data_IF_973230651409
#
_entry.id   IF_973230651409
#
_cell.length_a   1.000
_cell.length_b   1.000
_cell.length_c   1.000
_cell.angle_alpha   90.00
_cell.angle_beta   90.00
_cell.angle_gamma   90.00
#
_symmetry.space_group_name_H-M   'P 1'
#
loop_
_entity.id
_entity.type
_entity.pdbx_description
1 polymer ?
#
# COMPACT_ATOMS: atom_id res chain seq x y z
N UNK A 1 15.44 57.19 6.73
CA UNK A 1 16.00 57.45 6.64
C UNK A 1 17.80 57.67 7.12
N UNK A 2 18.64 57.33 6.09
CA UNK A 2 20.14 57.46 6.24
C UNK A 2 20.37 57.65 8.18
N UNK A 3 21.47 56.65 7.98
CA UNK A 3 23.18 56.96 8.39
C UNK A 3 23.60 55.97 9.10
N UNK A 4 25.00 55.40 8.72
CA UNK A 4 25.82 54.14 8.86
C UNK A 4 26.75 55.17 9.66
N UNK A 5 27.70 54.69 10.49
CA UNK A 5 28.86 54.54 11.53
C UNK A 5 29.17 55.36 13.04
N UNK A 6 29.63 54.22 13.53
CA UNK A 6 31.04 54.68 14.12
C UNK A 6 31.06 55.19 15.02
N UNK A 7 31.72 55.46 16.42
CA UNK A 7 32.87 55.64 17.46
C UNK A 7 32.11 54.97 18.28
N UNK A 8 32.86 53.26 18.38
CA UNK A 8 34.20 53.67 19.48
C UNK A 8 34.82 53.92 20.92
N UNK A 9 35.06 53.23 21.87
CA UNK A 9 35.23 53.72 23.19
C UNK A 9 34.56 54.49 24.29
N UNK A 10 33.84 53.54 24.68
CA UNK A 10 33.76 54.08 26.08
C UNK A 10 34.83 53.51 27.31
N UNK A 11 35.66 54.51 27.18
CA UNK A 11 36.62 54.31 28.52
C UNK A 11 36.88 55.98 29.56
N UNK A 12 35.69 55.44 30.51
CA UNK A 12 35.60 56.31 31.52
C UNK A 12 36.75 55.92 32.56
N UNK A 13 37.89 56.97 32.92
CA UNK A 13 38.89 57.09 33.01
C UNK A 13 39.25 57.04 34.91
N UNK A 14 38.99 56.19 35.23
CA UNK A 14 39.23 56.50 36.96
C UNK A 14 39.91 55.22 37.72
N UNK A 15 41.57 55.51 37.65
CA UNK A 15 42.51 55.25 38.61
C UNK A 15 42.85 53.82 38.68
N UNK A 16 43.94 53.27 38.88
CA UNK A 16 45.08 52.52 39.06
C UNK A 16 45.04 51.35 38.84
N UNK A 17 46.22 51.11 37.22
CA UNK A 17 46.86 49.85 37.16
C UNK A 17 48.00 49.77 38.56
N UNK A 18 47.62 48.32 38.91
CA UNK A 18 48.59 47.14 39.40
C UNK A 18 49.00 45.97 38.63
N UNK A 19 49.46 45.82 37.32
CA UNK A 19 50.53 44.76 37.37
C UNK A 19 50.33 43.37 38.01
N UNK A 20 50.35 42.82 37.06
CA UNK A 20 51.17 41.56 36.81
C UNK A 20 50.38 39.84 37.72
N UNK A 21 49.96 38.77 37.25
CA UNK A 21 49.64 37.96 36.96
C UNK A 21 49.37 37.29 36.61
N UNK A 22 49.89 36.84 35.53
CA UNK A 22 49.50 35.87 34.73
C UNK A 22 49.60 34.28 35.39
N UNK A 23 48.27 33.68 34.84
CA UNK A 23 48.76 32.00 34.90
C UNK A 23 47.46 31.48 34.34
N UNK A 24 47.66 31.04 33.23
CA UNK A 24 47.08 29.46 32.79
C UNK A 24 45.66 29.35 32.27
N UNK A 25 45.16 28.87 31.66
CA UNK A 25 44.33 28.16 30.75
C UNK A 25 43.04 27.95 31.30
N UNK A 26 42.08 27.70 30.65
CA UNK A 26 41.35 26.33 30.07
C UNK A 26 40.60 27.04 28.69
N UNK A 27 40.91 26.58 27.67
CA UNK A 27 39.90 26.14 26.99
C UNK A 27 38.71 25.48 26.65
N UNK A 28 37.79 25.89 26.30
CA UNK A 28 36.48 24.53 26.13
C UNK A 28 35.92 25.22 24.69
N UNK A 29 36.60 25.08 23.08
CA UNK A 29 35.65 24.96 22.12
C UNK A 29 35.10 24.36 22.09
N UNK A 30 33.50 24.45 21.68
CA UNK A 30 32.48 23.64 21.09
C UNK A 30 31.59 24.19 20.24
N UNK A 31 32.06 24.64 19.28
CA UNK A 31 31.79 24.31 17.88
C UNK A 31 30.68 23.34 17.54
N UNK A 32 29.82 24.12 16.20
CA UNK A 32 29.29 23.79 15.20
C UNK A 32 27.85 23.23 15.88
N UNK A 33 27.19 24.11 15.66
CA UNK A 33 26.05 24.06 14.65
C UNK A 33 26.58 24.02 13.31
N UNK A 34 26.24 23.23 12.30
CA UNK A 34 26.06 22.98 10.87
C UNK A 34 24.91 21.46 10.69
N UNK A 35 23.86 21.29 10.73
CA UNK A 35 23.27 21.61 9.50
C UNK A 35 24.22 20.08 8.01
N UNK A 36 23.70 19.03 8.21
CA UNK A 36 23.41 18.71 6.92
C UNK A 36 22.30 17.46 7.32
N UNK A 37 21.48 17.89 6.40
CA UNK A 37 20.32 16.61 6.59
C UNK A 37 20.46 16.13 5.26
N UNK A 38 21.47 14.72 5.77
CA UNK A 38 21.55 13.64 4.35
C UNK A 38 20.37 12.80 4.88
N UNK A 39 19.37 12.90 4.30
CA UNK A 39 18.02 12.27 3.46
C UNK A 39 18.46 11.20 3.18
N UNK A 40 19.05 9.72 3.81
CA UNK A 40 19.23 8.86 2.80
C UNK A 40 18.00 8.44 2.38
N UNK A 41 18.06 8.32 0.92
CA UNK A 41 17.07 7.49 -0.06
C UNK A 41 17.26 5.90 0.78
N UNK A 42 16.04 5.35 0.86
CA UNK A 42 15.46 4.31 1.26
C UNK A 42 16.14 3.48 -0.01
N UNK A 43 17.11 2.54 -0.06
CA UNK A 43 17.90 1.77 -0.57
C UNK A 43 16.57 0.82 -1.41
N UNK A 44 16.24 0.81 -2.79
CA UNK A 44 15.03 -0.05 -3.06
C UNK A 44 15.32 -1.74 -2.79
N UNK A 45 16.58 -1.74 -2.80
CA UNK A 45 17.09 -3.09 -2.24
C UNK A 45 16.79 -3.59 -0.61
N UNK A 46 17.25 -2.31 0.16
CA UNK A 46 16.16 -2.92 1.15
C UNK A 46 14.92 -2.87 1.38
N UNK A 47 13.79 -2.06 1.11
CA UNK A 47 12.91 -2.26 1.03
C UNK A 47 12.26 -3.96 0.19
N UNK A 48 12.79 -3.85 -0.47
CA UNK A 48 12.45 -5.56 -1.11
C UNK A 48 12.89 -6.55 0.10
N UNK A 49 14.43 -6.40 0.54
CA UNK A 49 14.77 -6.99 1.15
C UNK A 49 13.81 -7.79 2.48
N UNK A 50 13.51 -6.19 3.25
CA UNK A 50 12.78 -6.19 4.43
C UNK A 50 11.01 -6.72 4.23
N UNK A 51 10.41 -6.72 2.69
CA UNK A 51 9.15 -7.51 2.47
C UNK A 51 9.50 -9.10 2.44
N UNK A 52 10.87 -9.50 2.05
CA UNK A 52 10.66 -10.59 1.78
C UNK A 52 10.96 -11.34 2.99
N UNK A 53 11.94 -10.71 4.01
CA UNK A 53 12.34 -11.39 5.14
C UNK A 53 11.65 -11.79 6.31
N UNK A 54 10.20 -11.50 6.14
CA UNK A 54 9.61 -11.19 7.45
C UNK A 54 8.18 -11.15 6.58
N UNK A 55 8.04 -12.21 5.90
CA UNK A 55 6.44 -12.42 5.44
C UNK A 55 5.05 -12.03 6.18
N UNK A 56 5.45 -13.00 7.77
CA UNK A 56 4.55 -12.80 8.34
C UNK A 56 4.46 -11.47 9.64
N UNK A 57 5.25 -10.58 9.63
CA UNK A 57 5.08 -9.88 10.46
C UNK A 57 4.20 -8.39 9.44
N UNK A 58 5.07 -8.75 8.36
CA UNK A 58 4.40 -8.15 7.16
C UNK A 58 2.71 -8.24 7.40
N UNK A 59 2.41 -9.52 7.13
CA UNK A 59 0.83 -9.95 6.99
C UNK A 59 -0.03 -9.74 8.77
N UNK A 60 0.52 -9.86 9.71
CA UNK A 60 -0.07 -9.21 10.79
C UNK A 60 -0.27 -8.04 10.73
N UNK A 61 0.64 -6.74 10.47
CA UNK A 61 0.65 -5.86 10.02
C UNK A 61 -0.56 -5.29 9.18
N UNK A 62 -0.70 -5.98 7.84
CA UNK A 62 -1.58 -5.69 7.02
C UNK A 62 -2.78 -5.79 7.50
N UNK A 63 -3.29 -7.11 8.17
CA UNK A 63 -4.19 -7.62 8.63
C UNK A 63 -4.92 -7.65 9.47
N UNK A 64 -4.15 -6.35 10.65
CA UNK A 64 -4.62 -5.10 11.62
C UNK A 64 -6.02 -4.54 11.00
N UNK A 65 -6.95 -4.39 11.52
CA UNK A 65 -8.34 -3.56 11.38
C UNK A 65 -8.46 -2.55 10.33
N UNK A 66 -7.77 -1.64 11.10
CA UNK A 66 -7.21 -0.36 10.33
C UNK A 66 -6.45 -0.61 9.04
N UNK A 67 -5.16 -1.29 8.83
CA UNK A 67 -4.92 -1.52 7.53
C UNK A 67 -5.79 -2.34 6.53
N UNK A 68 -6.52 -3.27 6.93
CA UNK A 68 -7.56 -4.00 6.44
C UNK A 68 -8.27 -2.88 5.46
N UNK A 69 -8.78 -1.52 5.96
CA UNK A 69 -9.33 -1.01 5.28
C UNK A 69 -8.82 0.26 4.04
N UNK A 70 -7.16 0.34 4.96
CA UNK A 70 -6.14 0.57 3.87
C UNK A 70 -6.13 0.08 2.84
N UNK A 71 -5.74 -1.01 3.01
CA UNK A 71 -5.61 -1.90 2.31
C UNK A 71 -6.71 -2.21 0.48
N UNK A 72 -7.52 -2.14 1.34
CA UNK A 72 -9.35 -2.14 0.52
C UNK A 72 -9.34 -0.86 -0.44
N UNK A 73 -9.11 0.22 0.33
CA UNK A 73 -8.94 1.37 -0.64
C UNK A 73 -7.55 1.69 -1.67
N UNK A 74 -6.39 1.45 -0.86
CA UNK A 74 -5.17 0.73 -1.88
C UNK A 74 -5.66 -0.08 -2.99
N UNK A 75 -6.00 -1.20 -3.03
CA UNK A 75 -6.42 -2.48 -4.04
C UNK A 75 -7.77 -1.86 -4.74
N UNK A 76 -8.67 -0.61 -4.54
CA UNK A 76 -9.68 -0.49 -5.21
C UNK A 76 -9.48 0.57 -5.82
N UNK A 77 -8.13 1.61 -6.13
CA UNK A 77 -7.55 2.52 -6.28
C UNK A 77 -7.43 2.69 -7.72
N UNK A 78 -7.46 3.87 -8.79
CA UNK A 78 -7.39 3.37 -10.28
C UNK A 78 -5.49 3.54 -10.68
N UNK A 79 -4.75 3.89 -9.51
CA UNK A 79 -3.78 3.67 -9.90
C UNK A 79 -3.26 1.89 -9.89
N UNK A 80 -3.67 1.23 -8.71
CA UNK A 80 -3.49 -0.44 -8.15
C UNK A 80 -4.23 -1.04 -9.31
N UNK A 81 -5.81 -0.28 -9.84
CA UNK A 81 -6.55 -0.90 -10.45
C UNK A 81 -5.62 -2.42 -12.04
N UNK A 82 -5.02 -1.31 -12.64
CA UNK A 82 -4.35 -1.66 -13.96
C UNK A 82 -3.27 -2.82 -13.29
N UNK A 83 -2.26 -2.61 -11.86
CA UNK A 83 -1.40 -3.73 -11.77
C UNK A 83 -2.34 -4.72 -11.68
N UNK A 84 -2.97 -4.89 -11.05
CA UNK A 84 -4.29 -5.69 -10.60
C UNK A 84 -4.37 -6.71 -11.71
N UNK A 85 -4.64 -6.09 -12.62
CA UNK A 85 -5.21 -6.70 -14.18
C UNK A 85 -4.21 -7.39 -14.66
N UNK A 86 -2.72 -6.80 -14.57
CA UNK A 86 -1.77 -7.44 -15.05
C UNK A 86 -1.80 -8.72 -14.20
N UNK A 87 -1.43 -8.42 -12.94
CA UNK A 87 -0.91 -9.72 -12.23
C UNK A 87 -2.36 -10.74 -12.63
N UNK A 88 -3.12 -11.03 -12.89
CA UNK A 88 -4.36 -11.95 -13.30
C UNK A 88 -3.86 -12.48 -14.27
N UNK A 89 -3.41 -11.97 -14.76
CA UNK A 89 -2.98 -12.60 -16.63
C UNK A 89 -1.85 -13.65 -15.90
N UNK A 90 -1.44 -13.61 -14.90
CA UNK A 90 -0.02 -14.61 -14.41
C UNK A 90 -0.56 -15.89 -13.97
N UNK A 91 -0.55 -17.35 -14.27
CA UNK A 91 -0.74 -18.60 -14.14
C UNK A 91 -1.15 -18.88 -13.03
N UNK A 92 0.02 -18.88 -11.78
CA UNK A 92 0.09 -19.10 -10.39
C UNK A 92 -1.14 -18.14 -10.07
N UNK A 93 -1.27 -17.30 -10.09
CA UNK A 93 -2.38 -16.13 -9.44
C UNK A 93 -3.70 -16.79 -9.88
N UNK A 94 -3.60 -17.10 -11.44
CA UNK A 94 -4.62 -17.56 -11.95
C UNK A 94 -5.06 -19.10 -11.25
N UNK A 95 -4.45 -19.60 -11.03
CA UNK A 95 -4.41 -20.99 -10.22
C UNK A 95 -5.07 -20.88 -8.70
N UNK A 96 -4.27 -19.99 -8.02
CA UNK A 96 -5.01 -19.46 -6.86
C UNK A 96 -6.07 -19.11 -6.58
N UNK A 97 -6.50 -18.02 -7.29
CA UNK A 97 -7.56 -17.22 -7.85
C UNK A 97 -8.88 -18.79 -7.81
N UNK A 98 -8.71 -19.68 -9.01
CA UNK A 98 -9.65 -20.59 -9.06
C UNK A 98 -9.80 -22.00 -8.11
N UNK A 99 -8.57 -21.72 -6.87
CA UNK A 99 -8.69 -22.80 -5.86
C UNK A 99 -9.39 -21.81 -4.76
N UNK A 100 -9.30 -20.20 -5.05
CA UNK A 100 -10.20 -19.35 -3.81
C UNK A 100 -11.63 -19.47 -3.93
N UNK A 101 -11.78 -19.34 -5.42
CA UNK A 101 -13.49 -19.38 -5.93
C UNK A 101 -13.96 -20.59 -5.84
N UNK A 102 -13.00 -21.46 -6.25
CA UNK A 102 -14.06 -23.20 -5.81
C UNK A 102 -14.22 -23.60 -4.53
N UNK A 103 -13.53 -22.98 -3.67
CA UNK A 103 -13.05 -23.32 -2.20
C UNK A 103 -15.09 -23.20 -1.72
N UNK A 104 -15.52 -24.55 -0.69
CA UNK A 104 -16.40 -24.05 0.04
C UNK A 104 -16.93 -22.91 0.82
N UNK A 105 -15.54 -22.64 1.34
CA UNK A 105 -15.43 -21.33 2.44
C UNK A 105 -15.94 -20.30 1.75
N UNK A 106 -15.99 -20.14 0.40
CA UNK A 106 -16.09 -18.78 -0.20
C UNK A 106 -17.33 -19.12 -1.45
N UNK A 107 -18.06 -19.96 -1.02
CA UNK A 107 -19.13 -20.23 -1.56
C UNK A 107 -20.44 -19.35 -1.59
N UNK A 108 -20.61 -18.94 -0.39
CA UNK A 108 -22.02 -18.00 -0.36
C UNK A 108 -21.34 -17.13 -0.97
N UNK A 109 -19.96 -16.50 -0.61
CA UNK A 109 -20.15 -14.48 -0.92
C UNK A 109 -19.70 -14.96 -2.39
N UNK A 110 -19.55 -16.01 -3.25
CA UNK A 110 -19.16 -16.34 -4.58
C UNK A 110 -20.69 -16.21 -5.12
N UNK A 111 -21.67 -16.93 -4.56
CA UNK A 111 -23.14 -16.56 -4.71
C UNK A 111 -23.65 -15.48 -5.10
N UNK A 112 -23.47 -14.83 -3.46
CA UNK A 112 -23.86 -13.05 -3.75
C UNK A 112 -23.52 -12.37 -4.41
N UNK A 113 -21.78 -12.69 -4.97
CA UNK A 113 -21.40 -11.51 -5.94
C UNK A 113 -21.92 -11.87 -7.11
N UNK A 114 -22.35 -13.32 -7.59
CA UNK A 114 -22.83 -13.88 -8.77
C UNK A 114 -24.40 -13.47 -9.26
N UNK A 115 -25.10 -13.38 -8.24
CA UNK A 115 -26.40 -13.26 -8.02
C UNK A 115 -26.84 -11.54 -8.19
N UNK A 116 -25.40 -10.98 -7.53
CA UNK A 116 -26.14 -8.97 -7.93
C UNK A 116 -26.48 -8.80 -8.98
N UNK A 117 -27.57 -7.58 -9.05
CA UNK A 117 -28.39 -7.59 -10.06
C UNK A 117 -27.57 -6.55 -10.85
N UNK A 118 -26.56 -5.91 -10.65
CA UNK A 118 -25.25 -5.03 -11.21
C UNK A 118 -24.21 -6.36 -12.46
N UNK A 119 -24.03 -7.46 -11.14
CA UNK A 119 -23.63 -8.72 -12.41
C UNK A 119 -24.32 -9.33 -13.61
N UNK A 120 -25.46 -9.08 -13.38
CA UNK A 120 -26.33 -10.11 -14.53
C UNK A 120 -25.85 -9.52 -16.30
N UNK A 121 -25.41 -8.32 -16.64
CA UNK A 121 -25.36 -8.04 -17.65
C UNK A 121 -23.65 -8.31 -17.91
N UNK A 122 -22.78 -8.44 -17.40
CA UNK A 122 -21.71 -8.84 -17.03
C UNK A 122 -21.81 -10.50 -17.35
N UNK A 123 -22.36 -11.46 -16.23
CA UNK A 123 -22.62 -12.83 -16.65
C UNK A 123 -22.94 -13.37 -17.84
N UNK A 124 -24.14 -12.43 -19.00
CA UNK A 124 -24.97 -12.77 -20.12
C UNK A 124 -23.63 -12.96 -20.87
N UNK A 125 -23.04 -11.77 -21.08
CA UNK A 125 -21.87 -11.30 -21.81
C UNK A 125 -21.18 -12.69 -21.87
N UNK A 126 -20.47 -12.65 -20.69
CA UNK A 126 -19.26 -14.16 -20.88
C UNK A 126 -20.18 -15.21 -20.86
N UNK A 127 -21.15 -15.60 -20.72
CA UNK A 127 -21.81 -16.72 -20.80
C UNK A 127 -22.33 -16.59 -22.60
N UNK A 128 -22.66 -15.81 -22.87
CA UNK A 128 -22.60 -16.03 -24.58
C UNK A 128 -21.40 -16.03 -24.97
N UNK A 129 -20.09 -15.83 -24.66
CA UNK A 129 -19.35 -16.29 -25.68
C UNK A 129 -19.05 -17.31 -26.29
N UNK A 130 -18.80 -17.50 -27.39
CA UNK A 130 -18.68 -18.69 -27.87
C UNK A 130 -17.50 -19.78 -26.97
N UNK A 131 -16.86 -19.39 -26.73
CA UNK A 131 -15.70 -20.06 -25.85
C UNK A 131 -16.23 -21.07 -24.89
N UNK A 132 -17.38 -20.29 -24.46
CA UNK A 132 -18.18 -20.60 -23.38
C UNK A 132 -19.37 -22.19 -23.52
N UNK A 133 -19.50 -21.90 -24.72
CA UNK A 133 -20.72 -23.36 -25.19
C UNK A 133 -20.52 -24.07 -25.07
N UNK A 134 -19.27 -24.53 -24.74
CA UNK A 134 -19.03 -25.95 -24.20
C UNK A 134 -19.21 -26.93 -22.96
N UNK A 135 -19.12 -25.18 -22.16
CA UNK A 135 -18.77 -25.16 -20.50
C UNK A 135 -20.36 -25.16 -20.40
N UNK A 136 -20.88 -24.03 -21.30
CA UNK A 136 -22.70 -23.78 -20.90
C UNK A 136 -23.40 -25.56 -21.18
N UNK A 137 -23.51 -25.53 -22.09
CA UNK A 137 -23.41 -27.30 -22.58
C UNK A 137 -23.14 -28.56 -21.70
N UNK A 138 -22.11 -28.56 -21.35
CA UNK A 138 -21.94 -29.49 -20.26
C UNK A 138 -23.06 -28.86 -18.79
N UNK A 139 -22.48 -27.68 -17.89
CA UNK A 139 -23.23 -27.35 -17.48
C UNK A 139 -25.33 -28.17 -17.24
N UNK A 140 -25.52 -27.69 -18.34
CA UNK A 140 -26.99 -27.61 -18.45
C UNK A 140 -27.26 -29.42 -18.73
N UNK A 141 -26.06 -29.85 -18.59
CA UNK A 141 -26.63 -31.57 -18.73
C UNK A 141 -26.01 -32.15 -17.12
N UNK A 142 -25.50 -31.23 -16.74
CA UNK A 142 -25.38 -31.79 -15.16
C UNK A 142 -26.46 -31.85 -14.54
N UNK A 143 -25.97 -33.25 -13.33
CA UNK A 143 -27.42 -33.83 -12.85
C UNK A 143 -27.85 -32.55 -11.86
N UNK A 144 -27.02 -32.43 -11.04
CA UNK A 144 -27.04 -31.76 -10.10
C UNK A 144 -28.30 -29.67 -10.89
N UNK A 145 -28.23 -29.25 -11.69
CA UNK A 145 -28.55 -28.08 -12.35
C UNK A 145 -30.09 -28.41 -13.00
N UNK A 146 -30.12 -29.98 -13.88
CA UNK A 146 -31.35 -30.29 -13.92
C UNK A 146 -32.93 -30.43 -13.53
N UNK A 147 -32.94 -29.87 -12.11
CA UNK A 147 -34.02 -29.71 -11.30
C UNK A 147 -34.48 -28.35 -11.69
N UNK A 148 -33.31 -27.04 -11.72
CA UNK A 148 -33.00 -25.89 -11.63
C UNK A 148 -33.67 -25.37 -13.45
N UNK A 149 -32.84 -26.12 -14.23
CA UNK A 149 -33.34 -26.01 -15.66
C UNK A 149 -35.04 -26.83 -16.14
N UNK A 150 -34.85 -27.82 -15.60
CA UNK A 150 -36.69 -27.76 -15.60
C UNK A 150 -37.73 -27.11 -15.00
N UNK A 151 -37.16 -26.56 -13.72
CA UNK A 151 -38.30 -25.33 -13.46
C UNK A 151 -38.47 -24.08 -14.20
N UNK A 152 -36.79 -23.70 -14.18
CA UNK A 152 -36.70 -22.48 -15.50
C UNK A 152 -37.70 -22.63 -16.83
N UNK A 153 -37.95 -24.24 -17.37
CA UNK A 153 -37.86 -24.50 -18.84
C UNK A 153 -40.00 -24.34 -18.83
N UNK A 154 -40.20 -24.57 -17.74
CA UNK A 154 -41.58 -24.98 -17.22
C UNK A 154 -42.17 -23.79 -16.69
N UNK A 155 -41.26 -22.60 -16.70
CA UNK A 155 -42.35 -21.35 -15.87
C UNK A 155 -42.31 -21.00 -17.56
N UNK A 156 -43.63 -21.01 -17.83
CA UNK A 156 -43.99 -20.50 -18.82
C UNK A 156 -45.85 -19.59 -18.38
#
# INVERSE_FOLDING_TARGET
MIKTEQEMMVVNKNKKVIMFGALISIAMLSLAGCGSQNQGMMNTSSATQYMTSNPTGMMDVLSSPDNRQSMVKIMGSSQMMPLMVDLMKNSDVQKNMMGIMGSSQNKDNMVSIMSNPSMYKPMVQIMSDPKMKTTFEAMLKDPALQPLVKEALSAK
#
